data_IF_020357233715
#
_entry.id   IF_020357233715
#
_cell.length_a   1.000
_cell.length_b   1.000
_cell.length_c   1.000
_cell.angle_alpha   90.00
_cell.angle_beta   90.00
_cell.angle_gamma   90.00
#
_symmetry.space_group_name_H-M   'P 1'
#
loop_
_entity.id
_entity.type
_entity.pdbx_description
1 polymer ?
#
# COMPACT_ATOMS: atom_id res chain seq x y z
N UNK A 1 -15.29 -20.73 -8.50
CA UNK A 1 -14.35 -19.90 -8.62
C UNK A 1 -13.35 -19.38 -7.26
N UNK A 2 -12.25 -20.23 -7.29
CA UNK A 2 -11.86 -20.23 -6.10
C UNK A 2 -11.05 -19.50 -5.42
N UNK A 3 -11.80 -18.19 -4.50
CA UNK A 3 -11.20 -17.03 -4.12
C UNK A 3 -9.70 -17.98 -2.97
N UNK A 4 -8.71 -17.53 -4.02
CA UNK A 4 -7.63 -17.98 -3.75
C UNK A 4 -7.20 -17.00 -2.78
N UNK A 5 -6.52 -17.14 -1.07
CA UNK A 5 -6.38 -15.67 -0.22
C UNK A 5 -5.38 -14.98 -0.95
N UNK A 6 -4.99 -13.69 -1.04
CA UNK A 6 -4.61 -12.85 -1.63
C UNK A 6 -2.82 -13.29 -0.20
N UNK A 7 -2.71 -13.13 -0.77
CA UNK A 7 -0.91 -13.45 0.63
C UNK A 7 -0.50 -12.00 0.37
N UNK A 8 -0.91 -11.92 1.89
CA UNK A 8 -0.23 -10.09 2.69
C UNK A 8 0.68 -10.25 3.56
N UNK A 9 1.54 -9.18 3.34
CA UNK A 9 2.50 -9.12 5.06
C UNK A 9 2.05 -8.00 5.30
N UNK A 10 1.67 -7.33 6.76
CA UNK A 10 1.59 -5.75 7.34
C UNK A 10 3.23 -5.53 7.36
N UNK A 11 3.70 -4.00 7.68
CA UNK A 11 5.01 -3.38 7.34
C UNK A 11 5.43 -4.00 8.65
N UNK A 12 4.69 -3.70 9.84
CA UNK A 12 4.73 -4.10 11.31
C UNK A 12 5.67 -5.84 11.45
N UNK A 13 4.60 -6.50 10.40
CA UNK A 13 5.31 -7.88 10.53
C UNK A 13 6.05 -8.43 9.69
N UNK A 14 7.15 -7.24 9.24
CA UNK A 14 8.85 -7.73 8.21
C UNK A 14 9.32 -7.40 9.56
N UNK A 15 10.52 -9.00 9.10
CA UNK A 15 11.28 -8.90 10.19
C UNK A 15 12.46 -7.91 9.89
N UNK A 16 13.57 -8.40 9.96
CA UNK A 16 15.36 -7.62 10.06
C UNK A 16 15.48 -7.90 8.82
N UNK A 17 15.69 -9.21 7.95
CA UNK A 17 15.71 -9.23 6.56
C UNK A 17 14.19 -9.11 5.82
N UNK A 18 14.08 -7.58 5.58
CA UNK A 18 12.76 -7.18 4.64
C UNK A 18 12.45 -7.92 3.65
N UNK A 19 13.99 -8.26 2.84
CA UNK A 19 13.50 -8.59 1.40
C UNK A 19 13.32 -10.40 1.46
N UNK A 20 13.96 -10.67 2.60
CA UNK A 20 13.17 -12.18 2.38
C UNK A 20 12.00 -12.37 3.26
N UNK A 21 11.88 -11.52 4.05
CA UNK A 21 9.98 -11.11 4.48
C UNK A 21 8.93 -10.92 3.44
N UNK A 22 9.79 -10.34 2.16
CA UNK A 22 8.41 -9.98 1.15
C UNK A 22 8.12 -11.40 0.46
N UNK A 23 9.02 -12.29 0.24
CA UNK A 23 8.94 -13.47 -0.86
C UNK A 23 7.75 -14.22 -0.44
N UNK A 24 7.65 -14.50 -1.25
CA UNK A 24 5.79 -15.41 -1.40
C UNK A 24 4.43 -14.64 -1.26
N UNK A 25 4.40 -13.33 -1.12
CA UNK A 25 3.67 -12.65 -0.96
C UNK A 25 3.50 -11.70 -2.19
N UNK A 26 2.12 -11.56 -2.34
CA UNK A 26 1.60 -10.29 -3.05
C UNK A 26 1.68 -9.19 -3.00
N UNK A 27 0.99 -8.23 -1.48
CA UNK A 27 0.94 -7.62 -1.33
C UNK A 27 1.63 -7.13 0.51
N UNK A 28 2.15 -5.89 0.15
CA UNK A 28 2.70 -5.48 1.45
C UNK A 28 1.52 -4.03 1.54
N UNK A 29 1.12 -4.03 2.58
CA UNK A 29 0.78 -3.51 3.82
C UNK A 29 0.93 -2.41 4.50
N UNK A 30 0.62 -0.92 4.25
CA UNK A 30 1.48 -0.38 5.18
C UNK A 30 0.22 1.12 5.62
N UNK A 31 0.43 1.29 6.78
CA UNK A 31 -0.31 2.01 7.05
C UNK A 31 0.41 3.13 6.96
N UNK A 32 -0.29 5.05 6.87
CA UNK A 32 0.26 5.78 6.62
C UNK A 32 1.18 6.56 7.64
N UNK A 33 1.16 6.33 8.65
CA UNK A 33 1.42 6.55 9.87
C UNK A 33 2.88 6.05 9.80
N UNK A 34 2.96 4.42 9.47
CA UNK A 34 4.46 3.97 8.87
C UNK A 34 5.16 4.18 8.09
N UNK A 35 4.56 5.28 6.99
CA UNK A 35 5.09 5.10 5.48
C UNK A 35 6.46 6.40 5.44
N UNK A 36 6.75 7.29 6.23
CA UNK A 36 8.02 7.65 6.80
C UNK A 36 9.26 6.49 7.41
N UNK A 37 8.78 5.42 7.73
CA UNK A 37 9.96 4.52 7.88
C UNK A 37 10.36 3.34 6.88
N UNK A 38 9.10 3.79 6.02
CA UNK A 38 9.34 2.43 4.96
C UNK A 38 9.92 2.51 3.84
N UNK A 39 10.97 3.21 3.44
CA UNK A 39 11.75 3.67 2.71
C UNK A 39 12.77 2.02 2.03
N UNK A 40 12.60 1.45 2.87
CA UNK A 40 13.23 -0.22 2.78
C UNK A 40 12.82 -0.98 1.95
N UNK A 41 11.11 -1.12 2.80
CA UNK A 41 10.28 -2.35 2.31
C UNK A 41 9.40 -1.62 0.79
N UNK A 42 9.50 -0.69 0.32
CA UNK A 42 9.26 0.45 -0.87
C UNK A 42 10.27 -0.09 -2.14
N UNK A 43 11.25 0.09 -1.72
CA UNK A 43 12.42 -0.64 -2.70
C UNK A 43 12.62 -2.12 -2.84
N UNK A 44 12.02 -2.68 -1.86
CA UNK A 44 12.30 -4.22 -2.02
C UNK A 44 11.32 -4.58 -2.70
N UNK A 45 9.68 -4.01 -2.35
CA UNK A 45 8.59 -4.77 -3.00
C UNK A 45 8.69 -4.60 -4.19
N UNK A 46 9.06 -3.45 -5.08
CA UNK A 46 9.56 -3.35 -6.25
C UNK A 46 10.61 -4.04 -7.42
N UNK A 47 11.59 -4.89 -6.25
CA UNK A 47 12.22 -5.69 -6.50
C UNK A 47 11.82 -7.55 -6.59
N UNK A 48 10.80 -7.35 -5.70
CA UNK A 48 10.41 -8.70 -5.48
C UNK A 48 9.44 -9.12 -5.98
N UNK A 49 8.29 -8.02 -6.70
CA UNK A 49 6.90 -8.31 -7.89
C UNK A 49 5.86 -8.09 -6.26
N UNK A 50 6.20 -7.11 -5.98
CA UNK A 50 4.86 -7.18 -4.27
C UNK A 50 4.16 -5.43 -4.69
N UNK A 51 3.26 -6.13 -4.67
CA UNK A 51 2.12 -4.71 -4.72
C UNK A 51 2.07 -3.89 -3.54
N UNK A 52 2.29 -2.55 -3.38
CA UNK A 52 2.06 -1.86 -2.05
C UNK A 52 0.53 -1.09 -2.30
N UNK A 53 -0.19 -1.78 -0.79
CA UNK A 53 -1.44 -0.64 -0.27
C UNK A 53 -0.57 0.11 0.85
N UNK A 54 -1.24 1.20 0.63
CA UNK A 54 -1.23 2.16 1.49
C UNK A 54 -2.63 2.58 2.31
N UNK A 55 -2.44 2.32 3.11
CA UNK A 55 -3.72 2.72 4.42
C UNK A 55 -3.90 4.68 4.61
N UNK A 56 -4.23 5.43 3.81
CA UNK A 56 -4.08 6.65 5.02
C UNK A 56 -5.11 7.33 5.22
N UNK A 57 -6.31 6.38 5.59
CA UNK A 57 -6.94 6.70 6.32
C UNK A 57 -7.59 7.01 7.99
N UNK A 58 -7.60 8.02 7.71
CA UNK A 58 -7.86 8.78 9.24
C UNK A 58 -6.19 10.38 9.55
N UNK A 59 -5.41 9.94 8.72
CA UNK A 59 -4.50 10.99 8.64
C UNK A 59 -4.41 11.52 7.10
N UNK A 60 -4.26 12.51 7.36
CA UNK A 60 -3.87 13.89 6.28
C UNK A 60 -2.50 13.36 5.08
N UNK A 61 -2.87 12.89 3.94
CA UNK A 61 -1.95 12.68 2.80
C UNK A 61 -0.53 13.63 2.58
N UNK A 62 0.19 13.23 2.70
CA UNK A 62 1.62 13.99 2.89
C UNK A 62 2.26 13.27 0.99
N UNK A 63 1.91 14.43 0.27
CA UNK A 63 2.77 14.30 -1.02
C UNK A 63 4.39 14.12 -1.47
N UNK A 64 4.68 12.65 -1.73
CA UNK A 64 5.99 12.62 -1.79
C UNK A 64 6.57 11.54 -3.29
N UNK A 65 7.91 11.34 -2.72
CA UNK A 65 8.36 10.60 -3.66
C UNK A 65 7.98 8.42 -3.75
N UNK A 66 7.42 8.47 -2.30
CA UNK A 66 7.11 6.80 -2.19
C UNK A 66 5.57 6.87 -2.82
N UNK A 67 4.70 7.96 -3.36
CA UNK A 67 3.74 7.67 -4.16
C UNK A 67 4.17 6.85 -5.63
N UNK A 68 5.18 7.02 -5.50
CA UNK A 68 5.27 5.96 -6.88
C UNK A 68 5.65 4.82 -7.03
N UNK A 69 5.75 4.44 -5.95
CA UNK A 69 5.96 2.83 -5.65
C UNK A 69 4.59 2.41 -5.25
N UNK A 70 3.34 2.55 -4.73
CA UNK A 70 2.16 2.88 -4.35
C UNK A 70 1.30 2.36 -5.65
N UNK A 71 0.56 1.28 -5.39
CA UNK A 71 -0.51 0.69 -6.15
C UNK A 71 -1.92 1.06 -5.75
N UNK A 72 -2.00 0.77 -4.39
CA UNK A 72 -3.47 1.23 -3.64
C UNK A 72 -3.09 2.13 -2.81
N UNK A 73 -4.09 3.08 -2.77
CA UNK A 73 -3.72 4.11 -1.82
C UNK A 73 -5.01 4.22 -1.33
N UNK A 74 -5.81 4.19 0.34
CA UNK A 74 -6.94 4.38 0.52
C UNK A 74 -6.93 5.76 1.61
N UNK A 75 -7.88 6.41 1.08
CA UNK A 75 -8.09 7.69 1.80
C UNK A 75 -9.88 7.29 2.06
N UNK A 76 -10.19 8.86 3.18
CA UNK A 76 -11.87 8.48 4.02
C UNK A 76 -12.27 9.31 3.07
N UNK A 77 -11.90 10.44 1.82
CA UNK A 77 -12.50 11.55 1.30
C UNK A 77 -12.45 11.53 -0.31
N UNK A 78 -13.93 11.54 -1.02
CA UNK A 78 -14.04 11.11 -2.24
C UNK A 78 -13.10 12.17 -3.03
N UNK A 79 -13.35 13.51 -2.89
CA UNK A 79 -12.58 14.81 -3.36
C UNK A 79 -11.36 14.43 -3.46
N UNK A 80 -10.45 14.52 -2.19
CA UNK A 80 -9.19 13.84 -2.50
C UNK A 80 -8.41 12.68 -2.78
N UNK A 81 -9.69 11.99 -2.88
CA UNK A 81 -8.79 10.41 -3.74
C UNK A 81 -9.28 10.92 -5.43
N UNK A 82 -9.99 11.35 -5.85
CA UNK A 82 -10.13 11.83 -7.28
C UNK A 82 -8.96 12.81 -7.85
N UNK A 83 -8.48 13.86 -6.68
CA UNK A 83 -7.44 14.58 -6.70
C UNK A 83 -6.05 14.04 -7.10
N UNK A 84 -5.91 13.09 -5.71
CA UNK A 84 -4.97 12.66 -6.11
C UNK A 84 -4.86 11.63 -7.18
N UNK A 85 -6.14 11.02 -7.67
CA UNK A 85 -5.85 9.86 -8.61
C UNK A 85 -5.32 10.23 -10.12
N UNK A 86 -5.88 11.80 -10.02
CA UNK A 86 -4.72 12.74 -11.52
C UNK A 86 -3.78 12.85 -11.04
N UNK A 87 -3.08 13.36 -9.92
CA UNK A 87 -1.89 13.94 -9.75
C UNK A 87 -0.94 13.07 -9.00
N UNK A 88 -0.91 11.98 -8.61
CA UNK A 88 0.08 11.00 -7.44
C UNK A 88 0.44 10.24 -8.38
N UNK A 89 0.36 9.56 -9.76
CA UNK A 89 0.96 8.89 -10.61
C UNK A 89 0.56 7.43 -9.78
N UNK A 90 -0.51 7.29 -8.56
CA UNK A 90 -0.85 5.98 -8.08
C UNK A 90 -1.67 5.07 -8.85
N UNK A 91 -1.77 3.84 -8.84
CA UNK A 91 -2.33 3.03 -9.72
C UNK A 91 -3.92 3.58 -9.27
N UNK A 92 -4.16 3.14 -8.22
CA UNK A 92 -5.62 3.35 -7.62
C UNK A 92 -5.94 4.10 -6.62
N UNK A 93 -6.32 4.91 -6.61
CA UNK A 93 -6.68 5.68 -5.22
C UNK A 93 -8.37 5.68 -4.99
N UNK A 94 -9.16 5.25 -3.78
CA UNK A 94 -10.22 4.80 -3.19
C UNK A 94 -10.75 5.81 -1.80
N UNK A 95 -11.83 6.43 -2.00
CA UNK A 95 -12.41 6.72 -0.65
C UNK A 95 -13.04 5.64 -0.23
N UNK A 96 -13.12 4.78 0.95
CA UNK A 96 -14.03 3.70 1.15
C UNK A 96 -13.54 2.97 2.89
N UNK A 97 -15.18 2.62 3.22
CA UNK A 97 -14.85 1.72 4.31
C UNK A 97 -14.61 0.61 4.56
N UNK A 98 -14.51 -0.25 3.45
CA UNK A 98 -14.22 -1.37 3.52
C UNK A 98 -12.58 -1.44 3.91
N UNK A 99 -12.86 -2.65 4.70
CA UNK A 99 -11.06 -3.72 4.76
C UNK A 99 -10.36 -3.44 3.87
N UNK A 100 -9.16 -3.78 4.21
CA UNK A 100 -7.79 -3.32 3.05
C UNK A 100 -7.72 -4.59 2.12
N UNK A 101 -8.08 -5.61 2.90
CA UNK A 101 -8.11 -7.33 2.76
C UNK A 101 -9.33 -7.46 1.43
N UNK A 102 -10.32 -6.73 1.23
CA UNK A 102 -11.55 -6.76 0.53
C UNK A 102 -11.04 -5.75 -0.89
N UNK A 103 -9.61 -5.73 -0.77
CA UNK A 103 -9.83 -4.46 -1.72
C UNK A 103 -8.52 -4.80 -2.58
N UNK A 104 -7.97 -5.78 -2.36
CA UNK A 104 -6.99 -6.67 -3.19
C UNK A 104 -7.00 -7.22 -3.95
N UNK A 105 -5.89 -7.23 -4.96
CA UNK A 105 -6.34 -7.91 -6.19
C UNK A 105 -5.07 -8.99 -6.65
#
# INVERSE_FOLDING_TARGET
MRCETVRTIAFSDLGEDIRTSLQGHRWLVIKGSELPQATAALAFSELEDVLVVVDHRGIDVEEGLWMRAVHLLLVWDVDEAIALQETSGITKVMATDQPVELLLW
#
